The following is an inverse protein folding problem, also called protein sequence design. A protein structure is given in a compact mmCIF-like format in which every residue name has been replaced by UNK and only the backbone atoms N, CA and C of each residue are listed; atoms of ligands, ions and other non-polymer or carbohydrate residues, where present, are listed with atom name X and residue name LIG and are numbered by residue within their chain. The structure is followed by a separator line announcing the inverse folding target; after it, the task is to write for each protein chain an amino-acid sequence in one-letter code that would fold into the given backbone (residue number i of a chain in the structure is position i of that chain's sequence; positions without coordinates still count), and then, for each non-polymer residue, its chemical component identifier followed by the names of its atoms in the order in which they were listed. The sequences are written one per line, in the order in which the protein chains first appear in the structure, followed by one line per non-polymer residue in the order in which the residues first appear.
data_IF_196875792566
#
_entry.id   IF_196875792566
#
_cell.length_a   1.000
_cell.length_b   1.000
_cell.length_c   1.000
_cell.angle_alpha   90.00
_cell.angle_beta   90.00
_cell.angle_gamma   90.00
#
_symmetry.space_group_name_H-M   'P 1'
#
loop_
_entity.id
_entity.type
_entity.pdbx_description
1 polymer ?
#
# COMPACT_ATOMS: atom_id res chain seq x y z
N UNK A 1 -23.18 8.51 6.80
CA UNK A 1 -23.43 9.75 6.57
C UNK A 1 -24.42 10.79 6.94
N UNK A 2 -24.87 11.61 7.72
CA UNK A 2 -26.41 11.98 7.63
C UNK A 2 -26.75 12.30 6.21
N UNK A 3 -28.06 12.17 5.59
CA UNK A 3 -28.27 12.48 4.46
C UNK A 3 -28.49 13.77 3.94
N UNK A 4 -28.12 14.38 3.22
CA UNK A 4 -28.13 15.91 3.05
C UNK A 4 -29.32 15.95 2.30
N UNK A 5 -30.18 16.72 2.93
CA UNK A 5 -31.80 16.87 1.63
C UNK A 5 -31.95 18.61 1.90
N UNK A 6 -32.28 18.80 0.26
CA UNK A 6 -32.34 20.22 -0.10
C UNK A 6 -31.19 20.54 -1.55
N UNK A 7 -31.48 21.85 -2.12
CA UNK A 7 -30.59 22.35 -3.34
C UNK A 7 -29.98 23.50 -2.67
N UNK A 8 -28.19 22.75 -3.20
CA UNK A 8 -26.55 23.13 -2.93
C UNK A 8 -25.66 22.62 -3.08
N UNK A 9 -24.86 22.92 -3.35
CA UNK A 9 -23.39 21.90 -3.09
C UNK A 9 -23.22 21.18 -2.14
N UNK A 10 -23.04 20.44 -2.70
CA UNK A 10 -22.94 18.98 -1.79
C UNK A 10 -21.78 18.91 -0.85
N UNK A 11 -21.71 18.57 0.35
CA UNK A 11 -20.94 18.83 1.39
C UNK A 11 -20.07 17.94 1.05
N UNK A 12 -18.61 17.90 0.89
CA UNK A 12 -17.14 17.48 0.21
C UNK A 12 -16.53 16.24 1.71
N UNK A 13 -16.76 17.11 2.98
CA UNK A 13 -16.32 16.35 4.26
C UNK A 13 -17.76 15.78 5.27
N UNK A 14 -17.07 14.41 5.56
CA UNK A 14 -17.95 13.92 7.04
C UNK A 14 -18.22 14.49 7.81
N UNK A 15 -16.86 15.71 8.31
CA UNK A 15 -17.10 16.12 10.04
C UNK A 15 -16.08 17.44 10.00
N UNK A 16 -16.32 18.17 11.24
CA UNK A 16 -15.18 19.37 10.76
C UNK A 16 -13.73 18.73 11.11
N UNK A 17 -13.28 17.36 11.84
CA UNK A 17 -12.31 16.94 12.15
C UNK A 17 -11.72 16.18 10.37
N UNK A 18 -12.61 15.41 9.56
CA UNK A 18 -12.30 15.38 8.58
C UNK A 18 -11.97 16.41 7.09
N UNK A 19 -12.60 17.97 8.00
CA UNK A 19 -12.05 19.06 7.00
C UNK A 19 -10.86 19.62 7.13
N UNK A 20 -10.43 19.49 8.85
CA UNK A 20 -9.78 19.85 9.36
C UNK A 20 -8.15 18.98 9.17
N UNK A 21 -8.01 17.61 8.77
CA UNK A 21 -7.13 16.78 7.99
C UNK A 21 -6.94 16.88 6.86
N UNK A 22 -8.05 17.17 6.24
CA UNK A 22 -7.94 17.86 4.61
C UNK A 22 -6.97 19.06 4.12
N UNK A 23 -7.53 20.02 5.50
CA UNK A 23 -6.41 21.49 5.15
C UNK A 23 -4.96 21.36 5.35
N UNK A 24 -4.72 20.18 7.11
CA UNK A 24 -3.40 19.99 7.31
C UNK A 24 -3.00 19.59 6.07
N UNK A 25 -3.16 18.12 5.55
CA UNK A 25 -2.52 17.81 4.31
C UNK A 25 -2.07 18.84 3.26
N UNK A 26 -2.85 19.53 3.02
CA UNK A 26 -2.54 20.58 2.21
C UNK A 26 -1.73 21.77 2.20
N UNK A 27 -2.20 21.89 3.91
CA UNK A 27 -0.94 23.37 4.15
C UNK A 27 0.40 23.00 4.41
N UNK A 28 0.59 21.56 5.16
CA UNK A 28 1.75 20.60 5.23
C UNK A 28 2.53 20.63 4.02
N UNK A 29 2.01 20.84 2.95
CA UNK A 29 2.83 20.88 1.33
C UNK A 29 2.68 22.65 0.72
N UNK A 30 1.89 23.05 1.30
CA UNK A 30 2.28 24.68 1.19
C UNK A 30 3.51 25.40 1.30
N UNK A 31 4.02 25.73 -0.22
CA UNK A 31 5.01 26.36 -0.44
C UNK A 31 5.99 25.39 -0.35
N UNK A 32 6.42 24.01 -0.70
CA UNK A 32 7.17 23.10 -0.78
C UNK A 32 6.98 23.00 -2.63
N UNK A 33 8.08 22.48 -3.25
CA UNK A 33 8.17 22.34 -4.50
C UNK A 33 7.42 20.22 -4.76
N UNK A 34 6.58 20.31 -4.04
CA UNK A 34 6.36 19.00 -4.11
C UNK A 34 5.38 18.57 -5.48
N UNK A 35 5.36 17.92 -5.75
CA UNK A 35 4.61 17.75 -6.71
C UNK A 35 3.06 17.54 -6.32
N UNK A 36 1.94 17.44 -7.22
CA UNK A 36 0.74 17.45 -6.42
C UNK A 36 0.57 15.80 -6.82
N UNK A 37 1.25 14.90 -7.29
CA UNK A 37 0.71 13.43 -7.40
C UNK A 37 2.16 12.89 -6.69
N UNK A 38 2.59 13.13 -6.00
CA UNK A 38 4.16 12.96 -5.04
C UNK A 38 3.13 11.84 -4.05
N UNK A 39 3.89 11.10 -3.85
CA UNK A 39 3.86 10.22 -2.63
C UNK A 39 4.21 10.45 -1.24
N UNK A 40 4.13 10.90 0.04
CA UNK A 40 5.19 10.90 0.92
C UNK A 40 4.80 10.08 1.69
N UNK A 41 5.77 9.13 1.85
CA UNK A 41 6.16 8.23 2.66
C UNK A 41 7.16 8.65 4.25
N UNK A 42 7.06 7.84 5.43
CA UNK A 42 8.26 8.31 6.64
C UNK A 42 9.66 6.99 6.00
N UNK A 43 10.29 7.45 6.30
CA UNK A 43 11.73 7.02 5.92
C UNK A 43 11.18 5.12 6.45
N UNK A 44 10.48 4.94 8.07
CA UNK A 44 10.08 3.86 8.00
C UNK A 44 9.35 2.92 7.29
N UNK A 45 8.68 3.39 6.74
CA UNK A 45 7.28 2.66 5.56
C UNK A 45 8.23 2.52 4.59
N UNK A 46 9.17 3.28 4.16
CA UNK A 46 10.14 2.63 3.23
C UNK A 46 11.19 2.26 3.19
N UNK A 47 11.33 1.65 4.91
CA UNK A 47 12.26 0.68 5.41
C UNK A 47 11.32 -0.40 5.38
N UNK A 48 10.01 -0.39 5.89
CA UNK A 48 9.83 -1.74 5.64
C UNK A 48 8.87 -2.55 4.93
N UNK A 49 8.57 -1.33 3.70
CA UNK A 49 8.35 -1.76 2.70
C UNK A 49 9.19 -2.59 1.63
N UNK A 50 11.07 -1.84 1.67
CA UNK A 50 12.02 -2.55 1.55
C UNK A 50 12.24 -3.94 1.84
N UNK A 51 11.98 -4.13 3.00
CA UNK A 51 11.97 -5.37 4.05
C UNK A 51 11.36 -6.66 3.27
N UNK A 52 9.94 -6.04 3.29
CA UNK A 52 9.11 -7.09 2.60
C UNK A 52 8.97 -7.03 1.26
N UNK A 53 9.45 -6.10 0.44
CA UNK A 53 10.02 -6.50 -1.30
C UNK A 53 11.10 -7.54 -1.12
N UNK A 54 11.93 -7.38 -0.10
CA UNK A 54 13.11 -8.30 -0.39
C UNK A 54 12.61 -9.59 0.72
N UNK A 55 11.66 -10.12 0.80
CA UNK A 55 10.82 -11.49 1.55
C UNK A 55 9.76 -11.39 -0.09
N UNK A 56 9.43 -11.36 -0.59
CA UNK A 56 8.88 -11.12 -1.78
C UNK A 56 9.85 -12.34 -2.97
N UNK A 57 10.95 -11.35 -3.05
CA UNK A 57 12.06 -11.58 -3.95
C UNK A 57 12.85 -13.48 -3.30
N UNK A 58 12.82 -13.47 -2.14
CA UNK A 58 13.68 -14.50 -1.30
C UNK A 58 12.62 -15.45 -1.65
N UNK A 59 10.96 -14.93 -1.84
CA UNK A 59 10.28 -16.46 -2.08
C UNK A 59 10.01 -16.43 -3.84
N UNK A 60 10.29 -15.91 -4.49
CA UNK A 60 10.40 -16.05 -5.93
C UNK A 60 11.41 -17.18 -6.43
N UNK A 61 13.04 -16.28 -5.51
CA UNK A 61 14.11 -17.15 -5.77
C UNK A 61 14.22 -18.87 -5.18
N UNK A 62 12.99 -18.82 -4.16
CA UNK A 62 12.73 -20.56 -3.33
C UNK A 62 12.19 -21.26 -4.56
N UNK A 63 11.10 -20.64 -4.95
CA UNK A 63 10.52 -21.24 -6.15
C UNK A 63 11.17 -21.47 -7.32
N UNK A 64 12.26 -20.97 -7.64
CA UNK A 64 13.40 -20.88 -9.11
C UNK A 64 14.22 -21.97 -8.45
N UNK A 65 14.91 -21.85 -7.42
CA UNK A 65 15.67 -22.99 -6.63
C UNK A 65 14.21 -24.30 -6.73
N UNK A 66 13.54 -24.60 -6.14
CA UNK A 66 12.86 -25.72 -6.15
C UNK A 66 12.28 -26.12 -7.13
N UNK A 67 12.40 -25.57 -8.33
CA UNK A 67 11.91 -26.05 -9.75
C UNK A 67 13.31 -26.77 -10.54
N UNK A 68 13.83 -26.25 -10.16
CA UNK A 68 15.41 -26.15 -10.36
C UNK A 68 16.21 -27.53 -10.00
N UNK A 69 15.56 -27.59 -8.96
CA UNK A 69 15.62 -29.47 -8.42
C UNK A 69 14.60 -30.30 -8.21
N UNK A 70 13.60 -30.05 -9.60
CA UNK A 70 12.43 -30.71 -9.83
C UNK A 70 11.55 -31.38 -8.39
N UNK A 71 11.40 -30.08 -8.02
CA UNK A 71 10.55 -30.09 -6.59
C UNK A 71 9.22 -30.58 -7.10
N UNK A 72 8.26 -31.16 -6.39
CA UNK A 72 7.06 -32.00 -6.86
C UNK A 72 5.81 -30.87 -7.14
N UNK A 73 5.49 -31.11 -8.24
CA UNK A 73 4.03 -30.00 -7.96
C UNK A 73 3.21 -29.44 -6.82
N UNK A 74 3.14 -30.13 -5.32
CA UNK A 74 2.53 -29.97 -4.44
C UNK A 74 3.38 -28.67 -3.99
N UNK A 75 4.86 -28.85 -3.85
CA UNK A 75 5.77 -28.42 -3.13
C UNK A 75 5.79 -27.09 -3.87
N UNK A 76 6.34 -27.13 -5.02
CA UNK A 76 5.71 -25.58 -6.13
C UNK A 76 4.58 -24.94 -5.86
N UNK A 77 2.98 -25.56 -6.01
CA UNK A 77 2.00 -24.67 -5.47
C UNK A 77 1.96 -24.53 -4.15
N UNK A 78 2.77 -25.39 -2.88
CA UNK A 78 3.03 -24.43 -1.83
C UNK A 78 3.94 -22.90 -1.85
N UNK A 79 4.22 -23.05 -2.35
CA UNK A 79 5.77 -22.20 -2.60
C UNK A 79 4.98 -20.64 -3.52
N UNK A 80 4.79 -21.24 -4.37
CA UNK A 80 3.58 -19.80 -5.30
C UNK A 80 2.57 -19.20 -3.89
N UNK A 81 2.14 -19.99 -3.21
CA UNK A 81 1.11 -19.82 -2.24
C UNK A 81 1.52 -18.44 -1.44
N UNK A 82 2.46 -19.10 -0.89
CA UNK A 82 3.52 -17.80 0.22
C UNK A 82 3.97 -16.96 -0.48
N UNK A 83 4.22 -16.98 -1.78
CA UNK A 83 4.89 -16.01 -2.55
C UNK A 83 3.47 -15.02 -2.74
N UNK A 84 2.42 -15.42 -3.52
CA UNK A 84 1.55 -14.69 -3.37
C UNK A 84 0.18 -14.28 -2.19
N UNK A 85 0.69 -14.73 -1.17
CA UNK A 85 0.31 -14.44 0.30
C UNK A 85 1.19 -13.22 0.67
N UNK A 86 2.83 -12.87 0.45
CA UNK A 86 3.53 -11.99 0.63
C UNK A 86 3.32 -10.76 -0.74
N UNK A 87 2.73 -10.91 -1.55
CA UNK A 87 2.70 -9.78 -2.28
C UNK A 87 1.24 -9.33 -1.73
N UNK A 88 0.42 -9.62 -1.21
CA UNK A 88 -1.14 -9.16 -1.16
C UNK A 88 -0.71 -8.67 0.62
N UNK A 89 0.49 -8.88 1.39
CA UNK A 89 0.43 -8.53 1.83
C UNK A 89 1.20 -6.83 1.72
N UNK A 90 1.99 -6.92 0.94
CA UNK A 90 2.39 -5.68 0.31
C UNK A 90 1.80 -4.71 -0.15
N UNK A 91 0.74 -5.19 -0.87
CA UNK A 91 -0.67 -4.42 -1.51
C UNK A 91 -1.17 -3.45 -0.26
N UNK A 92 -1.05 -3.90 1.02
CA UNK A 92 -1.90 -3.33 2.11
C UNK A 92 -1.35 -2.38 3.03
N UNK A 93 -0.19 -1.74 1.73
CA UNK A 93 0.17 -0.44 1.86
C UNK A 93 -0.86 0.58 1.63
N UNK A 94 -1.59 1.18 2.59
CA UNK A 94 -2.68 2.33 2.38
C UNK A 94 -1.50 3.37 3.45
#
# INVERSE_FOLDING_TARGET
MPEQQGRGRRRKFCSASCKQRAYEQRHSLSGTQIPADAVILSPKKVADLRDQLYQLRCAAEDVQTAASEGATPEELRHLCDEMVNLSHSIERLR
#
